data_IF_932947064876
#
_entry.id   IF_932947064876
#
_cell.length_a   1.000
_cell.length_b   1.000
_cell.length_c   1.000
_cell.angle_alpha   90.00
_cell.angle_beta   90.00
_cell.angle_gamma   90.00
#
_symmetry.space_group_name_H-M   'P 1'
#
loop_
_entity.id
_entity.type
_entity.pdbx_description
1 polymer ?
#
# COMPACT_ATOMS: atom_id res chain seq x y z
N UNK A 1 -10.54 0.78 11.52
CA UNK A 1 -9.80 1.58 11.32
C UNK A 1 -8.06 0.83 11.17
N UNK A 2 -7.66 0.64 9.97
CA UNK A 2 -6.27 -0.18 9.49
C UNK A 2 -5.45 0.77 9.26
N UNK A 3 -4.73 0.95 9.20
CA UNK A 3 -3.47 1.59 8.33
C UNK A 3 -2.34 0.47 8.09
N UNK A 4 -2.79 0.88 6.57
CA UNK A 4 -1.37 0.00 5.46
C UNK A 4 -0.81 1.04 4.76
N UNK A 5 0.61 0.27 4.54
CA UNK A 5 1.58 0.88 4.35
C UNK A 5 1.47 0.21 2.57
N UNK A 6 1.60 1.09 1.58
CA UNK A 6 1.59 0.32 -0.26
C UNK A 6 3.07 0.67 0.10
N UNK A 7 4.16 -0.23 -0.85
CA UNK A 7 5.19 0.46 -1.22
C UNK A 7 5.21 -0.59 -2.80
N UNK A 8 5.38 0.60 -3.57
CA UNK A 8 5.53 -0.24 -5.06
C UNK A 8 6.07 1.21 -5.85
N UNK A 9 7.06 0.69 -7.00
CA UNK A 9 8.03 1.54 -7.34
C UNK A 9 7.48 2.11 -8.61
N UNK A 10 6.02 1.48 -9.08
CA UNK A 10 5.41 2.24 -10.05
C UNK A 10 4.08 2.88 -9.52
N UNK A 11 4.40 4.68 -9.83
CA UNK A 11 3.32 5.39 -9.14
C UNK A 11 1.79 5.40 -9.58
N UNK A 12 1.40 4.67 -10.91
CA UNK A 12 0.31 4.12 -11.47
C UNK A 12 -0.12 3.01 -11.05
N UNK A 13 0.25 2.29 -10.64
CA UNK A 13 -0.16 1.21 -9.28
C UNK A 13 -0.37 1.97 -8.41
N UNK A 14 0.26 2.40 -7.75
CA UNK A 14 0.26 3.00 -6.13
C UNK A 14 -0.92 3.82 -6.50
N UNK A 15 -1.36 3.94 -7.42
CA UNK A 15 -2.22 5.37 -7.33
C UNK A 15 -3.73 4.47 -7.46
N UNK A 16 -3.62 3.09 -8.39
CA UNK A 16 -5.04 2.58 -8.16
C UNK A 16 -4.74 1.59 -7.07
N UNK A 17 -4.34 1.24 -6.06
CA UNK A 17 -4.12 0.40 -4.92
C UNK A 17 -4.58 1.52 -4.15
N UNK A 18 -3.64 2.54 -3.62
CA UNK A 18 -4.33 3.70 -3.05
C UNK A 18 -5.72 3.92 -3.04
N UNK A 19 -6.04 4.53 -3.82
CA UNK A 19 -7.54 5.03 -4.49
C UNK A 19 -8.69 3.37 -4.05
N UNK A 20 -8.21 2.49 -4.48
CA UNK A 20 -9.51 0.99 -3.43
C UNK A 20 -9.40 0.78 -2.46
N UNK A 21 -7.97 1.23 -1.62
CA UNK A 21 -8.02 1.14 -0.48
C UNK A 21 -8.13 2.25 0.69
N UNK A 22 -8.21 3.80 0.43
CA UNK A 22 -9.04 4.63 0.83
C UNK A 22 -10.31 4.64 0.46
N UNK A 23 -10.85 4.16 -1.07
CA UNK A 23 -12.75 3.52 -1.16
C UNK A 23 -13.05 2.88 0.07
N UNK A 24 -12.47 2.10 0.42
CA UNK A 24 -12.75 0.85 2.09
C UNK A 24 -12.42 1.59 2.96
N UNK A 25 -11.92 2.41 3.36
CA UNK A 25 -12.16 3.67 4.54
C UNK A 25 -10.57 2.89 5.45
N UNK A 26 -10.09 2.33 4.71
CA UNK A 26 -8.56 2.62 5.28
C UNK A 26 -7.79 3.93 5.68
N UNK A 27 -6.63 3.18 6.07
CA UNK A 27 -5.83 4.58 6.07
C UNK A 27 -4.45 4.43 5.62
N UNK A 28 -4.02 4.73 4.41
CA UNK A 28 -3.32 4.69 3.71
C UNK A 28 -1.97 5.36 3.68
N UNK A 29 -0.74 4.65 3.89
CA UNK A 29 0.26 4.88 3.63
C UNK A 29 1.09 4.84 2.27
N UNK A 30 1.68 5.29 1.65
CA UNK A 30 2.69 5.21 0.09
C UNK A 30 3.86 5.51 0.22
N UNK A 31 4.68 4.55 -0.31
CA UNK A 31 6.16 5.06 -0.58
C UNK A 31 6.72 3.92 -1.71
N UNK A 32 7.49 5.13 -2.84
CA UNK A 32 7.59 4.62 -3.99
C UNK A 32 9.15 3.74 -4.19
N UNK A 33 10.32 3.32 -2.19
CA UNK A 33 10.92 3.07 -2.68
C UNK A 33 10.89 1.77 -1.26
N UNK A 34 11.82 1.02 -1.39
CA UNK A 34 11.60 -0.15 0.29
C UNK A 34 12.44 1.05 1.60
N UNK A 35 12.98 1.80 0.58
CA UNK A 35 13.65 2.54 2.04
C UNK A 35 12.90 3.46 2.79
N UNK A 36 12.28 4.14 1.78
CA UNK A 36 10.96 4.96 2.26
C UNK A 36 10.04 4.39 3.05
N UNK A 37 10.03 3.24 2.56
CA UNK A 37 8.68 2.18 3.22
C UNK A 37 9.36 1.61 4.65
N UNK A 38 10.65 1.33 4.74
CA UNK A 38 11.49 0.94 5.71
C UNK A 38 11.32 2.38 7.10
N UNK A 39 11.44 2.81 6.65
CA UNK A 39 11.78 4.32 7.51
C UNK A 39 10.60 4.48 7.50
N UNK A 40 9.31 4.62 6.59
CA UNK A 40 8.15 4.72 6.65
C UNK A 40 7.26 3.51 8.23
N UNK A 41 7.75 2.21 8.25
CA UNK A 41 7.42 1.53 9.28
C UNK A 41 8.37 1.77 11.05
N UNK A 42 9.58 2.60 10.52
CA UNK A 42 10.57 2.36 11.41
C UNK A 42 10.42 3.76 12.64
N UNK A 43 9.83 5.10 11.35
CA UNK A 43 9.02 6.35 12.47
C UNK A 43 7.70 5.80 13.00
N UNK A 44 6.75 5.39 12.65
CA UNK A 44 5.64 4.69 12.94
C UNK A 44 5.75 3.45 13.65
N UNK A 45 6.10 3.40 15.15
CA UNK A 45 5.46 2.18 15.92
C UNK A 45 4.63 1.56 15.46
N UNK A 46 4.49 0.79 14.38
CA UNK A 46 3.62 0.37 13.84
C UNK A 46 3.25 -1.63 14.41
N UNK A 47 2.84 -1.24 15.86
CA UNK A 47 2.80 -2.38 16.55
C UNK A 47 1.51 -3.50 15.88
N UNK A 48 0.86 -3.00 15.09
CA UNK A 48 -0.59 -3.55 14.39
C UNK A 48 -0.63 -3.96 12.77
N UNK A 49 -0.52 -5.02 12.36
CA UNK A 49 -0.49 -6.15 11.35
C UNK A 49 -0.11 -4.77 9.80
N UNK A 50 1.03 -4.76 9.89
CA UNK A 50 1.75 -4.23 8.46
C UNK A 50 0.94 -6.11 7.34
N UNK A 51 -0.14 -5.17 6.96
CA UNK A 51 -0.49 -6.57 5.88
C UNK A 51 0.22 -6.25 4.54
N UNK A 52 1.61 -7.08 4.50
CA UNK A 52 2.57 -7.08 3.34
C UNK A 52 1.72 -7.51 2.38
N UNK A 53 0.66 -7.10 1.87
CA UNK A 53 -0.34 -7.12 0.44
C UNK A 53 0.54 -7.36 -0.84
N UNK A 54 1.46 -8.03 -1.14
CA UNK A 54 2.21 -8.54 -2.44
C UNK A 54 1.03 -9.50 -2.99
N UNK A 55 0.02 -8.86 -3.63
CA UNK A 55 -0.80 -9.49 -4.84
C UNK A 55 -0.95 -9.04 -6.03
N UNK A 56 0.17 -9.53 -6.80
CA UNK A 56 -0.20 -10.74 -7.80
C UNK A 56 -1.12 -9.63 -9.47
N UNK A 57 -0.66 -10.00 -10.06
CA UNK A 57 -0.80 -9.00 -11.61
C UNK A 57 -1.99 -9.05 -11.52
N UNK A 58 -2.80 -7.84 -11.88
CA UNK A 58 -4.21 -7.37 -12.71
C UNK A 58 -4.55 -8.42 -13.84
N UNK A 59 -5.28 -8.82 -13.53
CA UNK A 59 -6.71 -9.94 -14.68
C UNK A 59 -6.79 -8.69 -15.17
N UNK A 60 -6.42 -7.64 -16.47
CA UNK A 60 -7.22 -7.37 -17.23
C UNK A 60 -8.04 -8.84 -18.04
N UNK A 61 -9.38 -8.25 -17.64
CA UNK A 61 -10.48 -10.02 -18.37
C UNK A 61 -11.88 -8.89 -18.31
N UNK A 62 -11.92 -7.67 -18.42
CA UNK A 62 -13.55 -7.52 -18.92
C UNK A 62 -14.05 -8.06 -19.87
N UNK A 63 -14.88 -9.14 -19.84
CA UNK A 63 -16.15 -9.67 -20.88
C UNK A 63 -17.08 -10.54 -19.47
#
# INVERSE_FOLDING_TARGET
>A
MSRILIVEDDPAILCGLRDNLEFESHQVLTATDGEAGYRAVWRCDLTRRAAFQVFAPVQEGLK
#
